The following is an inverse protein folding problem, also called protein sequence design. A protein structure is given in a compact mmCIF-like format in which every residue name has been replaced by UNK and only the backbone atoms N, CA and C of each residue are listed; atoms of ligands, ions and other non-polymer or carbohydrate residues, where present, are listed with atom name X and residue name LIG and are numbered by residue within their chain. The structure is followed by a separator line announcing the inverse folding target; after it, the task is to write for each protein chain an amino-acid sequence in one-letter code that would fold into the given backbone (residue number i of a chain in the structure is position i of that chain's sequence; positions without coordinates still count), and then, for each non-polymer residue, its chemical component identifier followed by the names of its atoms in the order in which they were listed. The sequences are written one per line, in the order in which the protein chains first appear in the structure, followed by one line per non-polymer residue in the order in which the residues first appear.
data_IF_490670416972
#
_entry.id   IF_490670416972
#
_cell.length_a   1.000
_cell.length_b   1.000
_cell.length_c   1.000
_cell.angle_alpha   90.00
_cell.angle_beta   90.00
_cell.angle_gamma   90.00
#
_symmetry.space_group_name_H-M   'P 1'
#
loop_
_entity.id
_entity.type
_entity.pdbx_description
1 polymer ?
#
# COMPACT_ATOMS: atom_id res chain seq x y z
N UNK A 1 -23.07 6.83 -1.64
CA UNK A 1 -21.80 7.52 -1.28
C UNK A 1 -21.12 7.02 -2.92
N UNK A 2 -20.94 7.51 -4.10
CA UNK A 2 -20.63 7.24 -4.87
C UNK A 2 -19.64 6.89 -5.61
N UNK A 3 -18.66 7.02 -4.78
CA UNK A 3 -17.01 6.49 -5.48
C UNK A 3 -16.54 5.19 -4.32
N UNK A 4 -16.21 4.35 -5.01
CA UNK A 4 -16.13 3.21 -3.97
C UNK A 4 -14.47 3.03 -3.66
N UNK A 5 -13.62 4.26 -3.17
CA UNK A 5 -12.59 4.48 -2.92
C UNK A 5 -12.36 6.00 -2.19
N UNK A 6 -11.78 5.93 -0.83
CA UNK A 6 -11.92 6.61 0.05
C UNK A 6 -10.50 7.71 -0.77
N UNK A 7 -9.44 7.20 -0.64
CA UNK A 7 -8.12 7.74 -1.28
C UNK A 7 -7.69 7.45 -2.87
N UNK A 8 -7.25 8.52 -3.25
CA UNK A 8 -6.81 8.61 -4.66
C UNK A 8 -5.66 9.54 -4.44
N UNK A 9 -4.40 9.14 -4.47
CA UNK A 9 -3.57 10.62 -4.78
C UNK A 9 -2.39 9.75 -6.14
N UNK A 10 -1.73 10.82 -6.55
CA UNK A 10 -0.75 10.42 -7.36
C UNK A 10 0.64 11.66 -7.10
N UNK A 11 1.45 10.51 -7.23
CA UNK A 11 2.60 11.39 -6.44
C UNK A 11 4.19 10.82 -7.63
N UNK A 12 5.05 11.44 -7.26
CA UNK A 12 6.18 11.47 -8.50
C UNK A 12 6.96 10.30 -7.01
N UNK A 13 7.92 9.02 -7.22
CA UNK A 13 8.37 8.44 -6.53
C UNK A 13 10.11 8.12 -7.39
N UNK A 14 10.74 7.90 -6.99
CA UNK A 14 11.61 7.17 -7.77
C UNK A 14 11.73 5.78 -7.42
N UNK A 15 11.62 5.37 -8.58
CA UNK A 15 11.69 3.90 -8.95
C UNK A 15 13.33 2.91 -8.47
N UNK A 16 13.88 2.58 -7.62
CA UNK A 16 14.83 1.56 -7.96
C UNK A 16 14.85 1.03 -9.32
N UNK A 17 13.95 0.53 -9.58
CA UNK A 17 14.13 -0.48 -10.61
C UNK A 17 14.35 0.31 -12.29
N UNK A 18 13.59 1.82 -12.35
CA UNK A 18 14.14 2.34 -13.92
C UNK A 18 15.22 2.87 -13.14
N UNK A 19 15.54 3.37 -12.14
CA UNK A 19 16.67 4.41 -11.60
C UNK A 19 15.89 5.95 -12.06
N UNK A 20 15.08 6.17 -12.53
CA UNK A 20 14.15 7.34 -12.77
C UNK A 20 12.88 7.59 -11.98
N UNK A 21 12.97 8.96 -11.76
CA UNK A 21 11.87 9.75 -11.32
C UNK A 21 10.42 9.53 -12.29
N UNK A 22 9.38 8.97 -11.43
CA UNK A 22 8.31 8.23 -12.41
C UNK A 22 7.09 8.69 -11.45
N UNK A 23 6.04 8.57 -12.10
CA UNK A 23 4.31 8.93 -11.70
C UNK A 23 4.06 7.04 -10.98
N UNK A 24 3.66 7.46 -9.68
CA UNK A 24 2.77 6.49 -9.15
C UNK A 24 1.67 6.93 -8.60
N UNK A 25 0.51 6.35 -9.40
CA UNK A 25 -1.03 6.16 -8.62
C UNK A 25 -1.02 5.18 -7.22
N UNK A 26 -1.84 5.94 -6.23
CA UNK A 26 -2.04 5.07 -4.93
C UNK A 26 -3.77 5.50 -4.67
N UNK A 27 -4.54 4.01 -4.63
CA UNK A 27 -5.65 4.37 -4.25
C UNK A 27 -5.75 3.76 -3.09
N UNK A 28 -6.61 4.16 -2.03
CA UNK A 28 -7.24 3.96 -0.76
C UNK A 28 -8.34 3.75 -0.95
N UNK A 29 -9.14 2.22 0.05
CA UNK A 29 -10.29 2.53 0.45
C UNK A 29 -10.19 1.99 2.14
N UNK A 30 -11.45 2.45 2.51
CA UNK A 30 -11.71 1.78 3.91
C UNK A 30 -12.76 1.40 3.78
N UNK A 31 -12.31 -0.16 4.08
CA UNK A 31 -13.50 -1.13 3.88
C UNK A 31 -14.57 -1.08 5.15
N UNK A 32 -13.49 -1.01 6.49
CA UNK A 32 -14.52 -0.49 7.68
C UNK A 32 -13.57 0.28 8.71
N UNK A 33 -14.33 0.64 9.87
CA UNK A 33 -13.23 1.67 10.34
C UNK A 33 -11.99 1.25 11.10
N UNK A 34 -11.87 0.04 11.13
CA UNK A 34 -10.37 -0.65 11.61
C UNK A 34 -9.55 -1.68 10.10
N UNK A 35 -10.03 -1.58 8.81
CA UNK A 35 -9.28 -2.29 7.88
C UNK A 35 -9.70 -1.44 6.80
N UNK A 36 -8.23 -1.04 6.29
CA UNK A 36 -7.56 0.14 4.97
C UNK A 36 -7.08 -1.01 4.11
N UNK A 37 -7.69 -0.54 2.63
CA UNK A 37 -6.78 -1.55 1.51
C UNK A 37 -6.14 -0.13 1.14
N UNK A 38 -5.06 -0.27 0.41
CA UNK A 38 -3.75 0.45 -0.40
C UNK A 38 -3.56 -0.24 -1.47
N UNK A 39 -3.64 0.08 -2.36
CA UNK A 39 -3.25 -0.35 -4.00
C UNK A 39 -2.33 0.95 -4.68
N UNK A 40 -1.34 0.47 -4.89
CA UNK A 40 -0.48 1.40 -5.87
C UNK A 40 0.08 0.64 -7.04
N UNK A 41 0.15 1.57 -7.98
CA UNK A 41 1.18 1.20 -9.39
C UNK A 41 1.84 2.25 -10.13
N UNK A 42 2.64 1.77 -10.34
CA UNK A 42 4.07 2.61 -11.10
C UNK A 42 2.88 3.18 -12.34
N UNK A 43 3.09 4.25 -13.13
CA UNK A 43 3.02 4.73 -14.40
C UNK A 43 3.58 4.73 -15.84
N UNK A 44 4.94 4.28 -15.08
CA UNK A 44 6.12 3.97 -15.95
C UNK A 44 6.03 2.71 -17.06
N UNK A 45 6.76 2.13 -18.11
CA UNK A 45 6.82 0.81 -18.44
C UNK A 45 7.14 -0.32 -17.56
N UNK A 46 7.65 0.31 -16.43
CA UNK A 46 7.95 -1.20 -15.90
C UNK A 46 6.94 -0.92 -14.47
N UNK A 47 6.16 -1.54 -15.00
CA UNK A 47 4.81 -1.05 -13.62
C UNK A 47 5.11 -1.81 -12.42
N UNK A 48 5.56 -1.64 -11.51
CA UNK A 48 5.96 -1.56 -9.77
C UNK A 48 4.38 -1.83 -9.51
N UNK A 49 3.55 -2.94 -9.15
CA UNK A 49 2.18 -2.79 -8.61
C UNK A 49 2.56 -3.26 -7.17
N UNK A 50 1.79 -2.70 -6.15
CA UNK A 50 1.68 -2.73 -4.57
C UNK A 50 0.36 -3.02 -4.01
N UNK A 51 0.49 -3.89 -3.24
CA UNK A 51 -0.92 -3.84 -2.51
C UNK A 51 -0.77 -4.08 -0.85
N UNK A 52 -1.58 -3.05 -0.29
CA UNK A 52 -0.94 -3.26 1.17
C UNK A 52 -2.40 -3.39 1.66
N UNK A 53 -2.67 -3.96 3.06
CA UNK A 53 -3.66 -4.33 3.51
C UNK A 53 -3.51 -3.81 4.70
N UNK A 54 -4.14 -3.13 5.83
CA UNK A 54 -3.75 -3.10 7.02
C UNK A 54 -4.97 -2.77 7.69
N UNK A 55 -5.01 -4.04 8.77
CA UNK A 55 -6.18 -4.33 10.02
C UNK A 55 -5.98 -3.93 11.49
N UNK A 56 -6.59 -3.13 11.77
CA UNK A 56 -6.10 -2.57 13.15
C UNK A 56 -7.04 -3.66 14.20
N UNK A 57 -6.50 -4.22 14.87
CA UNK A 57 -7.20 -5.29 15.57
C UNK A 57 -7.61 -4.68 16.82
N UNK A 58 -6.82 -3.75 17.43
CA UNK A 58 -7.11 -3.00 18.83
C UNK A 58 -5.95 -1.50 18.55
N UNK A 59 -6.00 -0.71 19.11
CA UNK A 59 -5.01 1.05 18.90
C UNK A 59 -3.68 0.17 19.99
N UNK A 60 -3.48 -0.53 20.09
CA UNK A 60 -2.12 -1.33 20.49
C UNK A 60 -1.95 -1.96 19.48
N UNK A 61 -2.55 -2.53 18.82
CA UNK A 61 -2.11 -3.74 17.79
C UNK A 61 -2.59 -3.57 16.41
N UNK A 62 -1.55 -3.37 15.46
CA UNK A 62 -2.03 -3.30 14.03
C UNK A 62 -0.98 -4.78 13.47
N UNK A 63 -1.97 -5.37 11.90
CA UNK A 63 -1.58 -6.33 11.70
C UNK A 63 -1.65 -5.66 10.03
N UNK A 64 -0.57 -6.02 9.52
CA UNK A 64 0.12 -5.58 7.90
C UNK A 64 -0.13 -6.28 6.92
N UNK A 65 -0.42 -6.97 5.51
CA UNK A 65 -0.14 -7.37 4.57
C UNK A 65 0.28 -6.21 3.57
N UNK A 66 1.25 -6.90 2.71
CA UNK A 66 1.75 -6.00 1.65
C UNK A 66 2.09 -7.13 0.61
N UNK A 67 1.92 -7.06 -0.62
CA UNK A 67 2.24 -7.85 -1.82
C UNK A 67 2.14 -6.89 -2.54
N UNK A 68 3.70 -6.75 -3.42
CA UNK A 68 4.33 -6.37 -4.35
C UNK A 68 4.77 -7.40 -5.61
N UNK A 69 4.35 -7.21 -6.60
CA UNK A 69 4.66 -7.67 -8.14
C UNK A 69 5.39 -6.20 -9.14
N UNK A 70 6.52 -7.15 -10.02
CA UNK A 70 7.12 -6.38 -10.60
C UNK A 70 6.29 -7.01 -12.00
N UNK A 71 6.26 -6.36 -13.16
CA UNK A 71 5.58 -7.04 -14.16
C UNK A 71 6.19 -8.00 -14.91
N UNK A 72 7.59 -8.48 -14.28
CA UNK A 72 8.16 -9.64 -14.72
C UNK A 72 8.63 -10.46 -13.90
N UNK A 73 9.00 -10.24 -12.52
CA UNK A 73 9.02 -11.22 -11.55
C UNK A 73 7.68 -11.60 -10.81
N UNK A 74 8.21 -13.22 -9.77
CA UNK A 74 7.36 -13.54 -8.96
C UNK A 74 7.01 -12.70 -8.00
N UNK A 75 6.20 -11.99 -7.77
CA UNK A 75 5.64 -10.77 -6.97
C UNK A 75 5.84 -11.34 -5.71
N UNK A 76 6.68 -10.78 -4.36
CA UNK A 76 6.94 -10.81 -3.34
C UNK A 76 5.92 -10.72 -2.17
N UNK A 77 5.21 -11.18 -1.20
CA UNK A 77 4.28 -11.21 -0.25
C UNK A 77 5.21 -11.02 1.10
N UNK A 78 4.94 -9.76 1.99
CA UNK A 78 5.35 -9.41 3.31
C UNK A 78 4.12 -9.38 4.18
N UNK A 79 4.44 -9.94 5.44
CA UNK A 79 3.28 -9.28 6.25
C UNK A 79 4.24 -8.81 7.50
N UNK A 80 3.54 -7.69 8.36
CA UNK A 80 3.88 -6.51 9.48
C UNK A 80 2.79 -6.82 10.54
N UNK A 81 3.67 -7.13 11.85
CA UNK A 81 3.07 -6.75 13.47
C UNK A 81 3.48 -5.41 13.26
N UNK A 82 2.51 -4.74 13.80
CA UNK A 82 2.80 -3.29 14.81
C UNK A 82 2.23 -3.57 16.17
N UNK A 83 3.38 -3.47 16.93
CA UNK A 83 2.70 -3.48 18.43
C UNK A 83 2.94 -1.98 18.69
N UNK A 84 1.98 -1.15 19.61
CA UNK A 84 2.28 0.25 20.08
C UNK A 84 2.02 -0.12 21.35
N UNK A 85 3.19 0.30 22.66
CA UNK A 85 3.32 0.58 23.81
C UNK A 85 3.39 2.04 24.10
N UNK A 86 2.35 2.50 24.79
CA UNK A 86 2.56 4.00 25.59
C UNK A 86 3.39 3.89 26.69
N UNK A 87 4.26 4.38 27.19
CA UNK A 87 5.28 4.43 28.69
C UNK A 87 4.64 5.60 29.17
N UNK A 88 4.24 5.69 30.72
CA UNK A 88 3.96 6.65 31.25
C UNK A 88 5.34 7.24 32.15
#
# INVERSE_FOLDING_TARGET
KYFGFDRFQIDPYYSEYSGSTEARITVGKELRENLTATYSRGLSSLQEEQLNVEYRVDDNLSLMGSWSSEEEQVGQFGGDVILRYEFW
#
